data_IF_687280761781
#
_entry.id   IF_687280761781
#
_cell.length_a   1.000
_cell.length_b   1.000
_cell.length_c   1.000
_cell.angle_alpha   90.00
_cell.angle_beta   90.00
_cell.angle_gamma   90.00
#
_symmetry.space_group_name_H-M   'P 1'
#
loop_
_entity.id
_entity.type
_entity.pdbx_description
1 polymer ?
#
# COMPACT_ATOMS: atom_id res chain seq x y z
N UNK A 1 -58.16 -5.46 23.14
CA UNK A 1 -58.97 -6.24 22.72
C UNK A 1 -57.35 -7.78 22.54
N UNK A 2 -57.96 -8.04 23.10
CA UNK A 2 -56.94 -9.95 22.32
C UNK A 2 -58.50 -10.45 21.85
N UNK A 3 -58.25 -11.71 21.61
CA UNK A 3 -56.98 -13.10 21.13
C UNK A 3 -56.66 -13.01 19.38
N UNK A 4 -55.66 -13.88 19.43
CA UNK A 4 -55.47 -15.13 19.14
C UNK A 4 -56.32 -16.20 18.42
N UNK A 5 -55.62 -16.80 17.43
CA UNK A 5 -54.89 -18.08 17.68
C UNK A 5 -53.82 -19.30 16.72
N UNK A 6 -53.51 -20.27 17.70
CA UNK A 6 -52.41 -21.00 17.11
C UNK A 6 -52.90 -22.45 17.09
N UNK A 7 -52.37 -23.92 15.96
CA UNK A 7 -51.28 -24.35 16.98
C UNK A 7 -50.53 -24.87 16.66
N UNK A 8 -48.97 -25.51 16.65
CA UNK A 8 -48.68 -26.41 17.42
C UNK A 8 -48.59 -27.82 17.13
N UNK A 9 -47.42 -28.35 16.86
CA UNK A 9 -47.44 -29.70 16.86
C UNK A 9 -45.84 -30.15 16.25
N UNK A 10 -45.08 -30.90 17.32
CA UNK A 10 -44.45 -32.09 17.39
C UNK A 10 -43.53 -32.30 18.48
N UNK A 11 -43.65 -33.59 18.86
CA UNK A 11 -42.44 -34.71 18.73
C UNK A 11 -41.99 -35.68 18.97
N UNK A 12 -40.56 -36.07 18.34
CA UNK A 12 -39.87 -37.35 18.87
C UNK A 12 -39.66 -38.24 17.79
N UNK A 13 -38.54 -38.90 17.55
CA UNK A 13 -38.05 -40.16 16.86
C UNK A 13 -36.25 -40.48 16.53
N UNK A 14 -35.45 -40.72 17.07
CA UNK A 14 -34.17 -41.16 17.28
C UNK A 14 -34.20 -42.45 16.58
N UNK A 15 -32.61 -41.98 15.56
CA UNK A 15 -31.62 -42.84 15.36
C UNK A 15 -31.40 -43.79 14.19
N UNK A 16 -30.51 -44.05 14.28
CA UNK A 16 -30.16 -45.37 12.71
C UNK A 16 -29.09 -44.94 11.67
N UNK A 17 -27.77 -45.04 12.15
CA UNK A 17 -27.16 -44.63 10.96
C UNK A 17 -26.86 -46.41 10.20
N UNK A 18 -26.33 -46.75 8.79
CA UNK A 18 -26.40 -47.74 8.28
C UNK A 18 -25.08 -47.02 7.21
N UNK A 19 -23.91 -47.72 7.43
CA UNK A 19 -23.38 -48.13 6.15
C UNK A 19 -24.02 -49.35 5.07
N UNK A 20 -23.55 -48.91 3.96
CA UNK A 20 -23.54 -50.75 3.28
C UNK A 20 -22.10 -50.69 2.34
N UNK A 21 -21.67 -52.01 2.88
CA UNK A 21 -20.25 -51.75 1.81
C UNK A 21 -20.60 -53.39 1.32
N UNK A 22 -19.69 -53.80 0.44
CA UNK A 22 -19.76 -55.25 -0.59
C UNK A 22 -20.91 -55.38 -1.68
N UNK A 23 -20.61 -55.85 -2.56
CA UNK A 23 -19.38 -56.41 -2.96
C UNK A 23 -19.92 -57.17 -4.53
N UNK A 24 -18.72 -57.79 -5.22
CA UNK A 24 -17.38 -57.90 -5.48
C UNK A 24 -17.37 -58.98 -6.28
N UNK A 25 -15.85 -59.25 -6.98
CA UNK A 25 -15.78 -59.91 -8.43
C UNK A 25 -16.09 -59.71 -9.62
N UNK A 26 -15.06 -59.87 -10.85
CA UNK A 26 -13.88 -60.36 -10.57
C UNK A 26 -13.12 -60.12 -12.19
N UNK A 27 -11.98 -60.77 -12.27
CA UNK A 27 -10.55 -61.45 -13.46
C UNK A 27 -11.29 -60.68 -15.07
N UNK A 28 -10.19 -60.50 -15.58
CA UNK A 28 -9.95 -61.17 -16.39
C UNK A 28 -9.08 -60.52 -17.98
N UNK A 29 -7.83 -60.27 -18.13
CA UNK A 29 -6.94 -60.37 -19.62
C UNK A 29 -7.20 -58.62 -19.86
N UNK A 30 -5.82 -58.22 -20.40
CA UNK A 30 -4.50 -58.47 -21.24
C UNK A 30 -4.46 -58.37 -22.24
N UNK A 31 -3.07 -57.99 -22.72
CA UNK A 31 -2.14 -57.51 -23.83
C UNK A 31 -2.65 -56.10 -24.03
N UNK A 32 -0.98 -55.62 -24.26
CA UNK A 32 -0.64 -54.62 -25.04
C UNK A 32 -0.90 -54.28 -26.43
N UNK A 33 -0.30 -53.11 -26.85
CA UNK A 33 0.54 -52.54 -27.62
C UNK A 33 1.09 -51.04 -27.24
N UNK A 34 2.24 -50.55 -27.64
CA UNK A 34 2.34 -49.42 -28.47
C UNK A 34 1.90 -49.09 -29.87
N UNK A 35 1.78 -48.08 -30.01
CA UNK A 35 2.58 -47.92 -30.91
C UNK A 35 3.55 -46.74 -30.99
N UNK A 36 5.33 -46.49 -31.93
CA UNK A 36 5.24 -45.49 -32.66
C UNK A 36 5.50 -46.10 -34.29
N UNK A 37 5.45 -44.63 -34.98
CA UNK A 37 6.27 -44.70 -36.21
C UNK A 37 6.39 -43.47 -36.87
N UNK A 38 7.06 -43.04 -37.50
CA UNK A 38 6.77 -41.97 -38.09
C UNK A 38 7.27 -42.00 -39.68
N UNK A 39 6.72 -41.10 -40.83
CA UNK A 39 7.22 -41.52 -41.80
C UNK A 39 6.25 -41.05 -43.03
N UNK A 40 6.32 -39.96 -44.06
CA UNK A 40 6.36 -38.91 -44.72
C UNK A 40 5.92 -39.92 -46.30
N UNK A 41 6.15 -39.41 -47.36
CA UNK A 41 5.24 -38.19 -47.69
C UNK A 41 4.43 -38.13 -49.31
N UNK A 42 3.54 -37.37 -49.23
CA UNK A 42 3.05 -37.49 -50.91
C UNK A 42 2.15 -36.58 -51.55
N UNK A 43 2.50 -36.34 -52.81
CA UNK A 43 2.61 -34.98 -53.60
C UNK A 43 1.20 -35.00 -54.24
N UNK A 44 0.94 -33.82 -55.18
CA UNK A 44 0.17 -33.29 -56.04
C UNK A 44 -1.10 -32.77 -55.71
N UNK A 45 -1.82 -31.38 -55.85
CA UNK A 45 -1.53 -30.52 -57.12
C UNK A 45 -3.14 -29.74 -57.05
N UNK A 46 -3.62 -28.74 -57.33
CA UNK A 46 -3.01 -27.15 -58.41
C UNK A 46 -3.69 -26.28 -57.89
N UNK A 47 -2.99 -25.34 -58.70
CA UNK A 47 -3.85 -23.79 -58.91
C UNK A 47 -2.92 -23.00 -57.77
N UNK A 48 -2.15 -22.31 -58.12
CA UNK A 48 -2.44 -20.43 -59.48
C UNK A 48 -3.59 -19.60 -58.92
N UNK A 49 -3.01 -18.16 -58.65
CA UNK A 49 -1.65 -17.73 -59.14
C UNK A 49 -1.49 -15.93 -58.79
N UNK A 50 -0.12 -15.76 -58.54
CA UNK A 50 -0.32 -14.28 -58.39
C UNK A 50 -0.20 -13.99 -57.14
N UNK A 51 0.97 -13.05 -56.32
CA UNK A 51 1.94 -12.35 -57.33
C UNK A 51 2.85 -12.09 -55.76
N UNK A 52 4.03 -11.11 -56.73
CA UNK A 52 5.03 -10.00 -55.83
C UNK A 52 5.68 -9.15 -56.87
N UNK A 53 7.00 -8.37 -55.92
CA UNK A 53 8.03 -9.22 -55.58
C UNK A 53 8.48 -8.10 -54.22
N UNK A 54 9.35 -8.28 -53.66
CA UNK A 54 10.43 -7.50 -52.73
C UNK A 54 10.01 -6.45 -51.77
N UNK A 55 10.14 -6.83 -49.89
CA UNK A 55 11.37 -7.18 -49.78
C UNK A 55 12.78 -6.15 -49.50
N UNK A 56 12.77 -5.12 -48.33
CA UNK A 56 14.31 -4.32 -48.26
C UNK A 56 14.20 -4.83 -46.38
N UNK A 57 15.40 -5.28 -46.08
CA UNK A 57 15.54 -5.70 -44.48
C UNK A 57 16.86 -4.14 -44.54
N UNK A 58 16.35 -3.58 -43.36
CA UNK A 58 17.00 -2.66 -42.60
C UNK A 58 18.23 -3.26 -41.57
N UNK A 59 19.28 -3.42 -41.88
CA UNK A 59 20.16 -3.37 -40.71
C UNK A 59 20.69 -2.47 -40.38
N UNK A 60 20.83 -2.43 -39.12
CA UNK A 60 21.06 -0.96 -37.95
C UNK A 60 22.87 -1.07 -38.32
N UNK A 61 23.58 -0.69 -38.48
CA UNK A 61 24.99 -0.66 -38.64
C UNK A 61 25.21 0.21 -37.28
N UNK A 62 26.20 -0.30 -36.73
CA UNK A 62 26.27 0.46 -35.42
C UNK A 62 28.23 1.70 -36.10
N UNK A 63 28.32 2.84 -35.55
CA UNK A 63 29.75 3.36 -35.83
C UNK A 63 30.91 2.74 -34.51
N UNK A 64 32.16 2.65 -35.26
CA UNK A 64 33.01 2.43 -33.85
C UNK A 64 33.79 3.19 -33.22
N UNK A 65 34.33 2.44 -32.03
CA UNK A 65 35.16 3.08 -30.93
C UNK A 65 36.49 3.76 -31.80
N UNK A 66 37.45 5.09 -31.00
CA UNK A 66 38.39 5.21 -31.03
C UNK A 66 38.91 5.20 -29.81
N UNK A 67 39.84 4.62 -29.24
CA UNK A 67 40.73 5.20 -28.25
C UNK A 67 42.01 6.20 -29.10
N UNK A 68 42.58 6.57 -27.87
CA UNK A 68 43.70 7.40 -27.49
C UNK A 68 43.87 8.94 -27.78
N UNK A 69 44.34 9.14 -26.84
CA UNK A 69 45.37 10.05 -26.56
C UNK A 69 45.23 10.75 -25.35
N UNK A 70 47.11 10.33 -23.88
CA UNK A 70 47.45 10.67 -22.53
C UNK A 70 47.71 11.92 -23.19
N UNK A 71 48.02 13.44 -22.61
CA UNK A 71 49.20 13.72 -21.78
C UNK A 71 48.81 14.87 -20.64
N UNK A 72 49.30 15.68 -19.86
CA UNK A 72 49.35 16.31 -18.77
C UNK A 72 49.34 18.25 -19.16
N UNK A 73 50.15 18.55 -17.86
CA UNK A 73 49.85 19.40 -17.55
C UNK A 73 49.89 20.79 -17.37
N UNK A 74 49.25 22.09 -16.68
CA UNK A 74 49.70 23.02 -16.09
C UNK A 74 48.94 24.70 -15.89
N UNK A 75 49.39 24.88 -14.86
CA UNK A 75 49.18 26.39 -14.76
C UNK A 75 47.80 26.91 -14.35
N UNK A 76 47.84 28.15 -12.85
CA UNK A 76 47.17 29.15 -12.84
C UNK A 76 47.61 30.44 -13.18
N UNK A 77 46.82 30.97 -13.06
CA UNK A 77 47.06 32.86 -12.89
C UNK A 77 46.74 33.34 -11.48
N UNK A 78 47.45 34.08 -11.29
CA UNK A 78 47.15 35.21 -10.16
C UNK A 78 47.23 37.00 -10.83
N UNK A 79 46.44 37.46 -10.14
CA UNK A 79 46.73 38.81 -9.96
C UNK A 79 45.70 39.34 -11.00
N UNK A 80 45.66 41.36 -11.24
CA UNK A 80 44.94 41.61 -10.12
C UNK A 80 45.01 43.27 -10.11
N UNK A 81 44.45 43.74 -9.45
CA UNK A 81 44.50 45.79 -9.44
C UNK A 81 43.05 45.79 -9.97
N UNK A 82 42.32 47.14 -9.79
CA UNK A 82 43.23 48.13 -8.60
C UNK A 82 42.13 49.71 -8.66
N UNK A 83 41.98 50.14 -7.19
CA UNK A 83 41.60 51.15 -7.38
C UNK A 83 40.38 51.28 -6.82
N UNK A 84 39.50 51.93 -5.58
CA UNK A 84 40.22 53.12 -4.68
C UNK A 84 39.04 53.69 -4.43
N UNK A 85 39.39 55.11 -3.44
CA UNK A 85 38.70 55.71 -2.30
C UNK A 85 37.63 55.22 -1.90
N UNK A 86 37.05 55.48 -0.49
CA UNK A 86 37.99 56.78 0.36
C UNK A 86 37.01 57.87 0.84
N UNK A 87 36.77 57.99 2.36
CA UNK A 87 36.33 58.98 2.92
C UNK A 87 35.03 58.03 3.74
N UNK A 88 35.09 58.87 5.23
CA UNK A 88 34.18 58.28 6.09
C UNK A 88 33.43 59.41 7.19
N UNK A 89 32.28 59.41 7.59
CA UNK A 89 31.71 60.64 8.34
C UNK A 89 30.74 59.63 8.40
N UNK A 90 30.51 59.36 10.30
CA UNK A 90 30.82 60.12 11.43
C UNK A 90 30.08 60.60 12.75
N UNK A 91 28.97 60.24 13.19
CA UNK A 91 27.83 60.46 13.98
C UNK A 91 26.70 59.42 14.23
N UNK A 92 26.83 59.53 15.65
CA UNK A 92 25.30 59.28 16.87
C UNK A 92 24.26 58.01 16.31
N UNK A 93 24.35 57.58 17.50
CA UNK A 93 23.17 56.69 17.99
C UNK A 93 22.31 57.56 18.77
N UNK A 94 20.71 57.70 18.73
CA UNK A 94 20.27 56.19 19.20
C UNK A 94 18.59 55.48 19.12
N UNK A 95 18.79 54.36 19.60
CA UNK A 95 17.19 53.87 19.90
C UNK A 95 16.44 53.16 18.53
N UNK A 96 16.79 51.59 19.09
CA UNK A 96 15.36 50.37 19.31
C UNK A 96 14.36 50.49 18.31
N UNK A 97 14.33 49.32 17.88
CA UNK A 97 13.21 48.65 17.59
C UNK A 97 13.20 47.17 17.96
N UNK A 98 12.24 46.57 18.22
CA UNK A 98 12.22 45.05 18.91
C UNK A 98 12.18 44.11 17.79
N UNK A 99 12.71 43.23 17.32
CA UNK A 99 12.78 42.01 16.24
C UNK A 99 11.52 40.55 17.21
N UNK A 100 10.15 41.03 16.85
CA UNK A 100 9.47 39.76 17.19
C UNK A 100 9.87 39.07 16.62
N UNK A 101 10.12 37.72 17.48
CA UNK A 101 10.27 36.33 17.25
C UNK A 101 8.55 35.99 17.65
N UNK A 102 7.80 35.95 16.83
CA UNK A 102 6.43 35.38 16.88
C UNK A 102 6.46 33.82 17.14
N UNK A 103 6.53 33.38 18.84
CA UNK A 103 6.47 31.86 18.85
C UNK A 103 4.94 31.37 18.36
N UNK A 104 4.76 30.41 17.43
CA UNK A 104 3.60 29.81 17.80
C UNK A 104 2.85 28.81 18.82
N UNK A 105 2.64 29.32 20.36
CA UNK A 105 2.19 28.91 21.43
C UNK A 105 1.17 27.73 20.80
N UNK A 106 1.81 26.95 21.73
CA UNK A 106 0.44 25.64 22.09
C UNK A 106 -0.93 25.62 22.64
N UNK A 107 -1.88 25.33 21.45
CA UNK A 107 -3.07 24.28 21.82
C UNK A 107 -3.11 23.82 23.12
N UNK A 108 -3.77 23.82 23.80
CA UNK A 108 -3.69 22.85 25.02
C UNK A 108 -4.28 21.35 25.37
N UNK A 109 -3.38 20.58 25.23
CA UNK A 109 -3.30 19.11 25.67
C UNK A 109 -4.69 19.25 26.43
N UNK A 110 -5.36 17.86 26.16
CA UNK A 110 -6.55 17.26 27.09
C UNK A 110 -6.82 15.86 26.53
N UNK A 111 -6.32 14.99 28.10
CA UNK A 111 -6.33 13.96 27.75
C UNK A 111 -5.12 13.28 27.78
N UNK A 112 -4.51 11.90 28.16
CA UNK A 112 -3.09 11.64 28.21
C UNK A 112 -3.16 10.92 27.00
N UNK A 113 -2.71 11.55 25.92
CA UNK A 113 -2.30 10.94 24.54
C UNK A 113 -0.76 10.42 24.95
N UNK A 114 -0.77 8.87 24.70
CA UNK A 114 0.82 8.15 24.42
C UNK A 114 0.98 8.94 22.65
N UNK A 115 1.46 9.88 22.79
CA UNK A 115 2.62 10.75 21.87
C UNK A 115 3.00 9.69 20.49
N UNK A 116 2.64 9.46 19.85
CA UNK A 116 3.08 8.44 18.82
C UNK A 116 4.80 8.89 18.41
N UNK A 117 5.41 8.18 18.48
CA UNK A 117 6.88 8.73 18.24
C UNK A 117 7.37 8.25 16.62
N UNK A 118 8.09 9.68 16.20
CA UNK A 118 8.24 9.59 15.17
C UNK A 118 9.00 8.52 13.98
N UNK A 119 8.76 8.23 13.30
CA UNK A 119 9.10 7.20 12.54
C UNK A 119 10.46 7.28 12.64
N UNK A 120 11.57 7.99 12.78
CA UNK A 120 12.94 7.86 12.31
C UNK A 120 13.02 7.74 14.43
N UNK A 121 12.74 8.05 15.13
CA UNK A 121 13.07 8.25 16.40
C UNK A 121 12.60 6.59 17.19
N UNK A 122 11.00 6.22 16.31
CA UNK A 122 11.15 4.73 16.48
C UNK A 122 11.78 4.18 16.11
N UNK A 123 12.20 4.18 14.69
CA UNK A 123 13.37 2.87 13.97
C UNK A 123 15.03 2.89 14.83
N UNK A 124 15.41 4.24 15.05
CA UNK A 124 16.74 4.46 15.98
C UNK A 124 16.23 3.42 17.43
N UNK A 125 15.10 3.21 17.62
CA UNK A 125 14.82 2.84 19.22
C UNK A 125 14.66 1.43 18.88
N UNK A 126 14.27 1.02 17.77
CA UNK A 126 14.46 -0.16 17.39
C UNK A 126 15.80 -0.89 17.18
N UNK A 127 16.73 -0.19 16.81
CA UNK A 127 18.08 -0.12 16.53
C UNK A 127 18.67 -0.68 17.97
N UNK A 128 18.70 0.06 18.50
CA UNK A 128 19.31 0.44 20.25
C UNK A 128 18.37 -1.30 21.00
N UNK A 129 17.32 -1.69 20.59
CA UNK A 129 16.98 -3.07 20.94
C UNK A 129 17.44 -3.95 20.17
N UNK A 130 18.34 -3.96 19.48
CA UNK A 130 19.73 -5.27 18.29
C UNK A 130 18.39 -5.27 17.22
N UNK A 131 17.65 -4.73 17.02
CA UNK A 131 16.36 -4.97 15.37
C UNK A 131 17.45 -4.10 14.25
N UNK A 132 16.92 -4.66 13.13
CA UNK A 132 17.05 -4.22 11.56
C UNK A 132 16.14 -3.37 11.43
N UNK A 133 16.65 -2.14 10.45
CA UNK A 133 15.40 -1.59 10.29
C UNK A 133 15.34 -2.20 8.34
N UNK A 134 13.79 -2.09 7.89
CA UNK A 134 14.01 -2.09 6.76
C UNK A 134 13.08 -0.88 5.74
N UNK A 135 13.44 0.11 5.12
CA UNK A 135 12.81 1.35 4.41
C UNK A 135 12.01 0.30 3.65
N UNK A 136 10.51 0.64 3.71
CA UNK A 136 9.63 -0.06 2.77
C UNK A 136 8.91 0.34 1.92
N UNK A 137 9.18 0.20 0.55
CA UNK A 137 8.22 1.49 -0.49
C UNK A 137 6.77 0.79 -0.54
N UNK A 138 5.56 1.00 -0.59
CA UNK A 138 4.26 0.49 -0.51
C UNK A 138 4.29 -0.45 -1.59
N UNK A 139 3.22 -1.02 -1.90
CA UNK A 139 2.05 -1.24 -1.11
C UNK A 139 1.50 -2.49 -0.18
N UNK A 140 2.56 -3.63 -0.49
CA UNK A 140 1.65 -5.27 -0.18
C UNK A 140 3.12 -5.74 -0.24
N UNK A 141 3.78 -6.49 0.85
CA UNK A 141 4.52 -7.37 1.29
C UNK A 141 4.24 -8.17 2.56
N UNK A 142 4.87 -9.34 2.66
CA UNK A 142 5.07 -10.34 3.42
C UNK A 142 5.88 -9.37 4.61
N UNK A 143 5.48 -8.91 5.63
CA UNK A 143 5.51 -8.74 6.89
C UNK A 143 6.20 -9.45 7.96
N UNK A 144 5.54 -10.53 8.06
CA UNK A 144 6.22 -11.36 8.27
C UNK A 144 7.30 -12.10 8.66
N UNK A 145 7.85 -12.35 7.29
CA UNK A 145 9.38 -12.43 6.86
C UNK A 145 10.50 -11.70 7.24
N UNK A 146 9.92 -10.41 7.57
CA UNK A 146 10.91 -9.44 8.12
C UNK A 146 11.19 -9.11 9.63
N UNK A 147 9.54 -9.25 10.22
CA UNK A 147 9.22 -9.80 11.83
C UNK A 147 10.02 -11.18 12.60
N UNK A 148 9.92 -12.19 11.33
CA UNK A 148 10.77 -13.21 11.74
C UNK A 148 12.48 -13.47 11.95
N UNK A 149 12.89 -12.77 11.36
CA UNK A 149 14.26 -12.16 11.50
C UNK A 149 14.85 -11.28 12.01
N UNK A 150 13.60 -10.38 13.57
CA UNK A 150 14.21 -9.12 14.07
C UNK A 150 14.10 -7.54 13.39
N UNK A 151 13.23 -7.91 12.38
CA UNK A 151 13.57 -6.46 11.44
C UNK A 151 12.35 -5.89 11.42
N UNK A 152 12.39 -4.61 11.89
CA UNK A 152 10.86 -3.57 11.55
C UNK A 152 11.55 -2.87 10.35
N UNK A 153 10.39 -3.42 9.84
CA UNK A 153 9.78 -2.27 8.43
C UNK A 153 9.04 -1.13 8.96
N UNK A 154 9.63 -0.15 7.93
CA UNK A 154 8.94 1.11 8.03
C UNK A 154 8.74 1.69 6.62
N UNK A 155 7.46 1.80 6.78
CA UNK A 155 6.76 2.29 5.30
C UNK A 155 7.11 3.67 4.52
N UNK A 156 7.51 3.64 3.83
CA UNK A 156 7.88 5.15 2.70
C UNK A 156 6.45 5.36 1.84
N UNK A 157 5.66 6.04 2.62
CA UNK A 157 3.71 6.64 1.91
C UNK A 157 4.07 8.05 1.12
N UNK A 158 4.27 8.81 2.48
CA UNK A 158 4.31 10.23 2.36
C UNK A 158 5.23 10.72 2.95
N UNK A 159 6.24 10.84 3.07
CA UNK A 159 7.31 11.67 3.52
C UNK A 159 6.97 12.94 3.96
N UNK A 160 6.97 13.93 4.51
CA UNK A 160 7.27 15.35 5.03
C UNK A 160 7.90 16.50 3.84
N UNK A 161 9.23 15.49 3.88
CA UNK A 161 10.01 16.16 2.52
C UNK A 161 9.52 16.37 1.20
N UNK A 162 9.66 17.68 0.64
CA UNK A 162 9.04 17.92 -0.95
C UNK A 162 9.63 17.62 -1.85
N UNK A 163 9.25 17.14 -2.96
CA UNK A 163 9.48 16.46 -3.83
C UNK A 163 10.19 16.94 -4.93
N UNK A 164 11.32 18.21 -4.79
CA UNK A 164 11.89 18.87 -5.31
C UNK A 164 13.03 17.80 -5.87
N UNK A 165 13.55 17.64 -4.88
CA UNK A 165 14.87 16.43 -5.27
C UNK A 165 14.68 14.98 -6.17
N UNK A 166 13.58 14.63 -6.27
CA UNK A 166 13.31 13.73 -6.75
C UNK A 166 12.98 14.19 -8.38
N UNK A 167 12.61 15.68 -9.16
CA UNK A 167 12.08 16.14 -9.96
C UNK A 167 13.64 16.33 -10.79
N UNK A 168 14.34 16.19 -10.63
CA UNK A 168 15.78 15.56 -11.39
C UNK A 168 15.82 14.52 -11.86
N UNK A 169 15.09 13.11 -11.70
CA UNK A 169 15.07 12.22 -11.79
C UNK A 169 13.64 11.54 -12.28
N UNK A 170 12.60 12.45 -12.37
CA UNK A 170 11.77 11.52 -12.61
C UNK A 170 10.64 12.56 -13.41
N UNK A 171 9.93 12.07 -14.52
CA UNK A 171 9.19 12.83 -15.29
C UNK A 171 7.98 13.50 -13.96
N UNK A 172 7.32 14.54 -14.43
CA UNK A 172 6.58 15.06 -14.17
C UNK A 172 5.11 14.97 -13.65
N UNK A 173 4.67 13.36 -14.14
CA UNK A 173 3.97 12.80 -14.70
C UNK A 173 4.22 11.48 -13.89
N UNK A 174 4.64 11.77 -12.58
CA UNK A 174 4.89 10.57 -11.60
C UNK A 174 4.63 10.71 -10.63
N UNK A 175 3.75 9.64 -9.89
CA UNK A 175 2.70 9.88 -8.83
C UNK A 175 3.48 10.29 -7.48
N UNK A 176 2.66 11.07 -6.67
CA UNK A 176 3.45 11.77 -5.29
C UNK A 176 4.36 11.40 -4.66
N UNK A 177 3.79 9.58 -4.06
CA UNK A 177 3.92 9.12 -3.72
C UNK A 177 5.96 8.33 -3.76
N UNK A 178 5.72 8.12 -5.04
CA UNK A 178 7.28 7.69 -5.83
C UNK A 178 7.87 9.43 -5.55
N UNK A 179 7.60 10.50 -6.41
CA UNK A 179 8.34 11.40 -5.80
C UNK A 179 8.76 11.66 -4.64
N UNK A 180 7.62 11.90 -3.47
CA UNK A 180 8.33 12.09 -2.06
C UNK A 180 9.14 11.11 -1.41
N UNK A 181 9.08 9.80 -1.94
CA UNK A 181 9.70 8.58 -1.75
C UNK A 181 11.44 8.81 -2.04
N UNK A 182 11.64 9.18 -3.63
CA UNK A 182 12.88 9.56 -3.66
C UNK A 182 13.17 10.48 -3.36
N UNK A 183 12.61 11.88 -3.20
CA UNK A 183 12.92 12.83 -2.07
C UNK A 183 13.49 12.31 -0.88
N UNK A 184 13.09 11.20 0.01
CA UNK A 184 13.25 11.09 1.36
C UNK A 184 14.71 9.89 0.59
N UNK A 185 14.55 9.71 -0.22
CA UNK A 185 16.15 8.34 -0.14
C UNK A 185 17.37 9.83 -0.54
N UNK A 186 17.04 10.89 -1.63
CA UNK A 186 17.98 11.39 -2.09
C UNK A 186 18.51 12.28 -0.49
N UNK A 187 17.84 12.56 0.41
CA UNK A 187 17.92 13.80 1.29
C UNK A 187 18.74 12.76 2.72
N UNK A 188 18.92 11.34 2.50
CA UNK A 188 19.31 10.53 3.22
C UNK A 188 18.12 10.25 4.47
N UNK A 189 17.40 11.05 4.06
CA UNK A 189 15.72 10.58 5.37
C UNK A 189 15.42 9.24 5.31
N UNK A 190 16.51 7.85 4.78
CA UNK A 190 16.48 6.65 4.31
C UNK A 190 17.74 5.90 5.88
N UNK A 191 19.21 6.53 6.12
CA UNK A 191 20.08 6.32 6.11
C UNK A 191 20.19 5.28 7.84
N UNK A 192 18.49 5.25 8.63
CA UNK A 192 18.51 4.55 9.29
C UNK A 192 18.47 2.71 9.13
N UNK A 193 17.94 2.89 7.77
CA UNK A 193 17.19 1.12 7.68
C UNK A 193 18.37 1.11 6.69
N UNK A 194 18.82 -0.33 7.32
CA UNK A 194 19.86 -1.53 6.83
C UNK A 194 19.74 -2.10 5.22
N UNK A 195 18.30 -2.00 5.12
CA UNK A 195 18.39 -2.26 3.74
C UNK A 195 16.56 -1.57 3.06
N UNK A 196 16.45 -1.86 1.77
CA UNK A 196 15.10 -1.07 1.22
C UNK A 196 14.25 -2.48 0.64
N UNK A 197 13.19 -2.70 0.84
CA UNK A 197 12.50 -3.56 -0.15
C UNK A 197 11.32 -2.45 -0.69
N UNK A 198 11.08 -3.09 -2.33
CA UNK A 198 10.49 -2.66 -3.08
C UNK A 198 9.47 -3.46 -3.44
N UNK A 199 8.29 -3.19 -3.23
CA UNK A 199 6.88 -4.32 -3.90
C UNK A 199 6.84 -3.13 -5.34
N UNK A 200 6.55 -4.58 -6.07
CA UNK A 200 6.38 -4.41 -7.32
C UNK A 200 4.58 -4.13 -7.70
N UNK A 201 3.99 -3.04 -7.27
CA UNK A 201 2.96 -3.02 -6.70
C UNK A 201 2.40 -1.93 -8.42
N UNK A 202 2.88 -0.96 -8.74
CA UNK A 202 2.74 -0.33 -10.01
C UNK A 202 4.05 -0.13 -10.52
N UNK A 203 3.97 0.45 -12.17
CA UNK A 203 4.77 1.15 -12.67
C UNK A 203 6.17 2.04 -12.75
N UNK A 204 5.38 3.00 -11.86
CA UNK A 204 6.10 4.36 -10.81
C UNK A 204 7.02 3.31 -10.27
N UNK A 205 6.63 2.24 -8.88
CA UNK A 205 7.04 2.00 -8.17
C UNK A 205 8.57 0.77 -8.96
N UNK A 206 7.82 -0.06 -9.77
CA UNK A 206 8.87 -0.62 -10.36
C UNK A 206 10.03 -0.15 -10.96
N UNK A 207 9.64 0.98 -11.37
CA UNK A 207 11.36 1.98 -12.35
C UNK A 207 11.83 2.36 -10.78
N UNK A 208 11.18 2.92 -10.05
CA UNK A 208 11.95 3.42 -8.55
C UNK A 208 12.86 2.33 -8.10
N UNK A 209 12.22 0.97 -7.94
CA UNK A 209 13.60 -0.06 -7.44
C UNK A 209 14.17 -0.69 -8.57
N UNK A 210 14.05 -0.24 -9.85
CA UNK A 210 15.43 0.02 -11.31
C UNK A 210 16.60 1.47 -10.77
N UNK A 211 15.45 2.53 -10.35
CA UNK A 211 16.45 3.70 -10.46
C UNK A 211 17.39 3.69 -9.14
N UNK A 212 16.50 3.71 -8.02
CA UNK A 212 17.70 3.31 -6.97
C UNK A 212 18.66 2.68 -6.75
N UNK A 213 19.19 1.62 -7.25
CA UNK A 213 20.04 0.53 -6.85
C UNK A 213 20.74 0.59 -8.21
N UNK A 214 20.38 0.86 -9.20
CA UNK A 214 21.21 0.48 -10.25
C UNK A 214 21.87 2.11 -11.37
N UNK A 215 20.81 3.19 -11.14
CA UNK A 215 20.93 4.26 -11.92
C UNK A 215 21.65 5.44 -10.52
N UNK A 216 21.14 5.15 -9.75
CA UNK A 216 21.80 6.12 -8.52
C UNK A 216 22.35 5.49 -7.58
N UNK A 217 22.36 4.17 -7.30
CA UNK A 217 23.64 3.48 -7.20
C UNK A 217 23.74 3.36 -5.29
N UNK A 218 22.44 3.45 -5.00
CA UNK A 218 22.39 2.76 -3.42
C UNK A 218 23.74 1.20 -2.99
N UNK A 219 24.08 1.71 -2.27
CA UNK A 219 25.16 0.62 -1.57
C UNK A 219 24.23 -0.35 -0.52
N UNK A 220 23.53 -0.06 0.18
CA UNK A 220 22.57 -1.08 0.66
C UNK A 220 21.86 -2.42 0.03
N UNK A 221 21.41 -3.54 0.56
CA UNK A 221 20.84 -4.76 0.23
C UNK A 221 19.51 -3.63 -0.50
N UNK A 222 18.78 -4.42 -1.75
CA UNK A 222 17.53 -3.77 -2.24
C UNK A 222 16.81 -4.69 -2.87
N UNK A 223 16.02 -5.33 -1.66
CA UNK A 223 14.75 -6.46 -1.87
C UNK A 223 13.71 -6.03 -2.75
N UNK A 224 13.04 -7.04 -3.47
CA UNK A 224 12.04 -7.30 -4.58
C UNK A 224 11.13 -8.26 -3.66
N UNK A 225 9.31 -7.28 -3.93
CA UNK A 225 8.44 -8.35 -3.88
C UNK A 225 7.77 -8.08 -4.87
N UNK A 226 7.52 -9.45 -5.51
CA UNK A 226 6.39 -9.15 -6.91
C UNK A 226 5.03 -9.73 -6.12
N UNK A 227 4.16 -9.03 -6.05
CA UNK A 227 2.92 -9.26 -6.02
C UNK A 227 2.27 -10.24 -7.17
N UNK A 228 1.14 -11.08 -7.14
CA UNK A 228 1.13 -11.71 -8.65
C UNK A 228 -0.59 -10.20 -8.84
N UNK A 229 -1.13 -11.15 -10.15
CA UNK A 229 -1.72 -9.79 -10.39
C UNK A 229 -2.64 -10.68 -11.28
N UNK A 230 -4.18 -10.40 -11.17
CA UNK A 230 -5.28 -10.89 -11.43
C UNK A 230 -5.46 -11.87 -10.93
N UNK A 231 -5.15 -13.20 -11.34
CA UNK A 231 -5.29 -14.74 -10.47
C UNK A 231 -5.23 -14.68 -9.22
N UNK A 232 -6.32 -15.41 -8.48
CA UNK A 232 -6.22 -15.61 -6.98
C UNK A 232 -6.80 -17.06 -6.44
N UNK A 233 -6.16 -18.13 -7.75
CA UNK A 233 -6.21 -19.29 -7.78
C UNK A 233 -5.22 -20.43 -7.27
N UNK A 234 -5.06 -21.51 -7.18
CA UNK A 234 -4.32 -22.29 -6.86
C UNK A 234 -2.79 -22.39 -7.35
N UNK A 235 -2.96 -21.71 -8.66
CA UNK A 235 -1.60 -21.11 -9.25
C UNK A 235 -0.81 -19.96 -8.94
N UNK A 236 -1.69 -18.69 -8.43
CA UNK A 236 -1.32 -17.47 -7.36
C UNK A 236 -0.83 -18.02 -5.95
N UNK A 237 -0.97 -18.78 -5.60
CA UNK A 237 -0.97 -19.58 -3.98
C UNK A 237 0.46 -20.63 -4.30
N UNK A 238 0.56 -20.94 -5.66
CA UNK A 238 2.16 -22.03 -5.31
C UNK A 238 3.27 -20.89 -5.93
N UNK A 239 2.90 -19.87 -6.85
CA UNK A 239 3.90 -18.79 -7.58
C UNK A 239 4.17 -17.79 -6.28
N UNK A 240 2.95 -17.74 -5.13
CA UNK A 240 3.48 -16.75 -3.77
C UNK A 240 4.19 -17.64 -2.88
N UNK A 241 3.90 -18.70 -2.67
CA UNK A 241 4.78 -20.03 -1.64
C UNK A 241 6.66 -19.75 -2.37
N UNK A 242 6.61 -20.06 -3.69
CA UNK A 242 7.78 -20.25 -4.62
C UNK A 242 8.15 -18.58 -4.57
N UNK A 243 7.82 -17.58 -4.57
CA UNK A 243 8.35 -16.41 -4.21
C UNK A 243 8.77 -16.24 -2.97
N UNK A 244 7.48 -16.17 -1.71
CA UNK A 244 8.15 -15.88 -0.49
C UNK A 244 9.66 -16.84 -0.39
N UNK A 245 9.79 -17.98 -0.56
CA UNK A 245 11.11 -19.10 -0.09
C UNK A 245 11.90 -18.06 -0.86
N UNK A 246 12.00 -17.50 -2.07
CA UNK A 246 13.01 -16.65 -2.85
C UNK A 246 13.65 -15.63 -1.86
N UNK A 247 12.16 -15.03 -1.32
CA UNK A 247 12.57 -13.54 -0.67
C UNK A 247 12.93 -13.88 0.54
N UNK A 248 12.99 -15.38 1.10
CA UNK A 248 13.23 -15.43 2.45
C UNK A 248 15.16 -16.01 2.41
N UNK A 249 15.35 -16.59 1.60
CA UNK A 249 16.55 -16.51 1.20
C UNK A 249 17.70 -15.22 0.79
N UNK A 250 17.00 -13.91 0.10
CA UNK A 250 17.73 -12.97 -0.19
C UNK A 250 17.41 -12.59 1.70
N UNK A 251 16.62 -12.56 2.28
CA UNK A 251 16.63 -11.77 3.57
C UNK A 251 17.88 -12.37 4.71
N UNK A 252 17.67 -13.93 4.20
CA UNK A 252 18.78 -14.24 5.09
C UNK A 252 19.96 -13.64 4.54
N UNK A 253 20.23 -13.37 3.81
CA UNK A 253 21.34 -12.49 3.14
C UNK A 253 21.91 -11.25 3.85
N UNK A 254 20.98 -10.51 3.67
CA UNK A 254 20.11 -9.07 4.55
C UNK A 254 20.40 -8.97 5.43
N UNK A 255 19.13 -9.89 6.37
CA UNK A 255 19.08 -9.55 8.08
C UNK A 255 19.55 -10.60 8.77
N UNK A 256 19.97 -11.94 8.13
CA UNK A 256 20.34 -12.79 8.92
C UNK A 256 18.91 -14.02 9.02
N UNK A 257 19.28 -15.11 9.12
CA UNK A 257 18.49 -16.03 9.25
C UNK A 257 17.38 -16.02 10.40
N UNK A 258 15.98 -16.83 10.06
CA UNK A 258 15.13 -16.55 10.74
C UNK A 258 15.58 -17.85 11.69
N UNK A 259 15.22 -17.15 13.40
CA UNK A 259 15.48 -18.26 14.50
C UNK A 259 14.18 -19.94 13.93
N UNK A 260 14.31 -20.97 14.81
CA UNK A 260 12.98 -21.51 14.85
C UNK A 260 11.82 -21.35 15.34
N UNK A 261 10.75 -21.57 14.86
CA UNK A 261 9.62 -21.00 15.15
C UNK A 261 9.31 -19.47 15.16
N UNK A 262 10.25 -18.96 14.27
CA UNK A 262 10.02 -17.08 14.03
C UNK A 262 9.00 -17.34 13.29
N UNK A 263 9.16 -17.62 12.17
CA UNK A 263 7.96 -17.15 10.94
C UNK A 263 6.54 -17.32 11.67
N UNK A 264 6.18 -18.77 12.59
CA UNK A 264 5.02 -18.84 13.26
C UNK A 264 4.60 -18.11 14.04
N UNK A 265 5.92 -17.38 15.02
CA UNK A 265 5.42 -16.29 15.74
C UNK A 265 5.07 -14.90 15.25
N UNK A 266 5.79 -14.69 13.81
CA UNK A 266 5.19 -13.38 12.97
C UNK A 266 4.29 -13.77 12.51
N UNK A 267 3.76 -14.62 12.18
CA UNK A 267 2.22 -15.36 11.34
C UNK A 267 1.44 -14.72 12.49
N UNK A 268 1.10 -15.45 13.30
CA UNK A 268 0.67 -15.65 15.13
C UNK A 268 0.41 -13.81 14.77
N UNK A 269 1.59 -13.09 14.91
CA UNK A 269 1.88 -11.22 15.28
C UNK A 269 0.89 -10.84 14.15
N UNK A 270 1.29 -11.11 13.19
CA UNK A 270 0.14 -10.65 11.63
C UNK A 270 -1.25 -11.06 11.78
N UNK A 271 -1.84 -12.03 12.26
CA UNK A 271 -3.13 -12.40 12.64
C UNK A 271 -3.30 -11.12 13.52
N UNK A 272 -2.85 -11.44 14.35
CA UNK A 272 -3.09 -10.29 16.19
C UNK A 272 -3.60 -9.24 15.50
N UNK A 273 -2.72 -8.75 14.73
CA UNK A 273 -2.86 -7.17 14.26
C UNK A 273 -4.06 -7.36 13.44
N UNK A 274 -4.08 -8.16 12.71
CA UNK A 274 -5.37 -8.54 11.70
C UNK A 274 -6.75 -7.91 12.21
N UNK A 275 -6.91 -9.05 13.49
CA UNK A 275 -8.02 -8.85 13.92
C UNK A 275 -8.39 -7.73 15.00
N UNK A 276 -7.42 -7.11 15.64
CA UNK A 276 -7.48 -5.59 16.25
C UNK A 276 -7.64 -4.92 15.35
N UNK A 277 -7.15 -4.89 13.92
CA UNK A 277 -7.85 -3.74 12.75
C UNK A 277 -9.10 -4.05 12.64
N UNK A 278 -9.62 -5.51 12.11
CA UNK A 278 -11.01 -5.80 12.32
C UNK A 278 -11.90 -5.52 12.85
N UNK A 279 -11.63 -5.41 14.55
CA UNK A 279 -12.31 -4.89 15.30
C UNK A 279 -12.44 -3.54 16.00
N UNK A 280 -11.61 -2.75 15.46
CA UNK A 280 -11.51 -1.28 15.67
C UNK A 280 -11.98 -0.67 14.35
N UNK A 281 -12.26 -1.40 13.23
CA UNK A 281 -13.22 -0.81 11.75
C UNK A 281 -14.11 -1.15 11.96
N UNK A 282 -14.67 -2.49 12.81
CA UNK A 282 -16.08 -2.83 13.04
C UNK A 282 -16.99 -1.90 14.12
N UNK A 283 -16.04 -1.68 15.13
CA UNK A 283 -16.94 -0.57 16.17
C UNK A 283 -16.54 0.81 15.54
N UNK A 284 -15.99 1.42 14.61
CA UNK A 284 -15.95 2.54 13.99
C UNK A 284 -17.01 2.45 12.75
N UNK A 285 -17.56 1.16 12.21
CA UNK A 285 -19.09 1.23 11.32
C UNK A 285 -19.77 1.19 11.92
N UNK A 286 -19.89 0.62 13.22
CA UNK A 286 -21.07 0.67 14.00
C UNK A 286 -21.46 2.06 15.01
N UNK A 287 -20.48 2.99 14.89
CA UNK A 287 -20.86 4.13 15.60
C UNK A 287 -20.14 4.27 16.99
N UNK A 288 -19.34 3.00 17.21
CA UNK A 288 -19.27 2.85 18.69
C UNK A 288 -17.70 3.67 18.81
N UNK A 289 -16.99 4.52 17.80
CA UNK A 289 -15.60 5.16 18.49
C UNK A 289 -16.19 6.44 18.53
N UNK A 290 -15.74 7.09 19.82
CA UNK A 290 -15.37 8.65 19.72
C UNK A 290 -14.38 9.20 19.78
N UNK A 291 -13.91 8.76 18.51
CA UNK A 291 -12.39 9.45 17.57
C UNK A 291 -12.58 10.26 16.40
N UNK A 292 -11.93 11.07 16.49
CA UNK A 292 -11.89 12.13 15.39
C UNK A 292 -11.79 11.08 13.89
N UNK A 293 -11.54 11.83 12.75
CA UNK A 293 -10.77 10.98 11.75
C UNK A 293 -9.51 10.87 11.62
N UNK A 294 -9.04 12.31 12.11
CA UNK A 294 -7.58 12.23 12.35
C UNK A 294 -6.65 11.61 13.42
N UNK A 295 -7.59 11.46 14.56
CA UNK A 295 -7.42 10.40 15.78
C UNK A 295 -7.00 9.16 15.16
N UNK A 296 -8.31 8.35 14.41
CA UNK A 296 -8.59 6.94 13.75
C UNK A 296 -7.40 7.03 13.05
N UNK A 297 -6.86 8.02 12.17
CA UNK A 297 -5.99 7.17 10.87
C UNK A 297 -4.63 7.68 11.57
N UNK A 298 -4.06 8.27 12.65
CA UNK A 298 -3.27 7.95 13.52
C UNK A 298 -2.83 6.82 13.78
N UNK A 299 -3.70 6.34 14.54
CA UNK A 299 -4.29 5.16 14.84
C UNK A 299 -3.58 4.33 13.90
N UNK A 300 -4.57 3.57 13.34
CA UNK A 300 -4.38 2.90 12.29
C UNK A 300 -2.97 2.90 11.12
N UNK A 301 -2.34 4.48 10.88
CA UNK A 301 -1.12 4.37 10.33
C UNK A 301 0.06 4.06 11.11
N UNK A 302 -0.08 4.12 12.44
CA UNK A 302 1.26 3.52 13.17
C UNK A 302 1.60 2.24 12.95
N UNK A 303 0.59 1.82 12.58
CA UNK A 303 0.95 -0.34 11.83
C UNK A 303 2.23 -0.03 11.03
N UNK A 304 2.24 1.02 10.12
CA UNK A 304 3.12 0.66 9.02
C UNK A 304 4.44 0.96 9.90
N UNK A 305 5.29 0.96 10.98
CA UNK A 305 6.38 0.94 11.23
C UNK A 305 6.68 0.60 12.80
N UNK A 306 5.18 0.71 13.36
CA UNK A 306 5.25 -0.39 14.71
C UNK A 306 5.66 -1.97 14.94
N UNK A 307 6.05 -2.50 15.33
CA UNK A 307 6.65 -3.81 15.98
C UNK A 307 5.06 -4.12 16.14
N UNK A 308 4.84 -5.49 16.13
CA UNK A 308 3.34 -5.80 15.50
C UNK A 308 2.44 -6.29 16.93
N UNK A 309 3.10 -6.71 18.12
CA UNK A 309 2.84 -6.43 19.51
C UNK A 309 2.60 -4.73 19.92
N UNK A 310 3.39 -4.15 19.89
CA UNK A 310 3.26 -2.87 20.23
C UNK A 310 2.06 -1.67 19.44
N UNK A 311 2.10 -2.33 17.77
CA UNK A 311 0.72 -2.00 17.02
C UNK A 311 -0.64 -2.75 17.61
N UNK A 312 -0.24 -3.99 17.81
CA UNK A 312 -1.71 -4.30 18.97
C UNK A 312 -2.08 -3.70 19.69
N UNK A 313 -1.24 -3.95 20.94
CA UNK A 313 -1.61 -2.90 22.19
C UNK A 313 -2.21 -1.79 21.96
N UNK A 314 -1.35 -0.31 20.84
CA UNK A 314 -2.14 0.55 20.58
C UNK A 314 -3.30 0.63 20.29
N UNK A 315 -3.63 -0.39 19.33
CA UNK A 315 -5.22 -0.21 18.68
C UNK A 315 -5.97 -0.84 19.81
N UNK A 316 -5.43 -1.97 20.69
CA UNK A 316 -6.78 -2.53 21.53
C UNK A 316 -7.15 -1.00 22.47
N UNK A 317 -5.55 -0.55 22.99
CA UNK A 317 -5.89 0.41 23.92
C UNK A 317 -6.83 1.48 23.64
N UNK A 318 -6.08 2.18 22.26
CA UNK A 318 -7.32 3.13 21.56
C UNK A 318 -8.75 2.82 21.69
N UNK A 319 -9.05 2.02 20.89
CA UNK A 319 -10.33 1.03 21.00
C UNK A 319 -11.07 1.24 22.29
N UNK A 320 -10.84 1.00 23.55
CA UNK A 320 -10.59 0.81 24.55
C UNK A 320 -11.08 2.17 24.93
N UNK A 321 -9.98 3.57 24.79
CA UNK A 321 -10.05 4.71 25.61
C UNK A 321 -11.10 5.58 24.45
N UNK A 322 -11.01 5.55 23.08
CA UNK A 322 -12.22 5.93 22.49
C UNK A 322 -13.34 4.95 22.34
N UNK A 323 -13.83 4.16 23.07
CA UNK A 323 -15.11 3.59 23.55
C UNK A 323 -16.45 4.69 23.67
N UNK A 324 -17.49 4.54 22.60
CA UNK A 324 -18.54 5.07 22.57
C UNK A 324 -18.96 5.76 21.82
N UNK A 325 -20.29 6.67 21.75
CA UNK A 325 -20.88 7.52 20.78
C UNK A 325 -19.63 7.74 20.19
N UNK A 326 -20.06 7.65 18.83
CA UNK A 326 -18.98 8.48 17.29
C UNK A 326 -19.30 10.08 17.26
N UNK A 327 -18.39 11.03 17.09
CA UNK A 327 -18.65 12.34 17.35
C UNK A 327 -20.15 12.51 16.06
N UNK A 328 -21.12 13.90 16.35
CA UNK A 328 -22.00 14.14 14.90
C UNK A 328 -21.09 13.70 13.66
N UNK A 329 -21.92 13.96 12.66
CA UNK A 329 -21.35 13.53 11.88
C UNK A 329 -22.17 12.86 10.10
N UNK A 330 -22.09 13.13 9.10
CA UNK A 330 -22.74 12.44 7.49
C UNK A 330 -21.54 11.15 7.71
N UNK A 331 -21.76 9.91 7.84
CA UNK A 331 -21.24 8.98 7.43
C UNK A 331 -20.90 8.33 5.90
N UNK A 332 -19.48 8.64 5.82
CA UNK A 332 -19.49 7.93 4.46
C UNK A 332 -18.18 7.21 4.24
N UNK A 333 -18.38 6.27 3.16
CA UNK A 333 -17.08 5.92 2.81
C UNK A 333 -16.07 6.07 1.92
N UNK A 334 -14.67 6.31 2.26
CA UNK A 334 -13.51 6.43 1.45
C UNK A 334 -12.80 5.66 0.79
N UNK A 335 -12.69 6.05 -0.30
CA UNK A 335 -11.39 4.86 -1.62
C UNK A 335 -10.39 5.70 -2.40
N UNK A 336 -8.90 5.37 -2.28
CA UNK A 336 -8.16 6.18 -2.68
C UNK A 336 -6.50 5.31 -2.42
N UNK A 337 -5.77 6.12 -2.64
CA UNK A 337 -4.39 5.29 -1.65
C UNK A 337 -3.85 5.72 -0.55
N UNK A 338 -4.61 6.92 0.02
CA UNK A 338 -4.19 7.28 1.24
C UNK A 338 -5.21 8.66 1.68
N UNK A 339 -5.22 8.62 2.81
CA UNK A 339 -5.89 9.68 3.60
C UNK A 339 -4.89 11.25 3.26
N UNK A 340 -5.37 11.63 2.17
CA UNK A 340 -4.02 12.88 1.93
C UNK A 340 -4.62 14.06 1.01
N UNK A 341 -4.62 15.25 1.18
CA UNK A 341 -3.22 16.24 1.70
C UNK A 341 -3.60 16.61 2.95
N UNK A 342 -2.63 16.83 4.24
CA UNK A 342 -2.09 16.87 5.11
C UNK A 342 -2.97 17.82 5.80
N UNK A 343 -3.78 17.67 7.01
CA UNK A 343 -5.02 18.74 7.41
C UNK A 343 -6.45 17.95 6.74
N UNK A 344 -6.22 17.41 5.41
CA UNK A 344 -8.01 17.08 4.99
C UNK A 344 -8.59 16.40 6.15
N UNK A 345 -8.14 15.32 7.10
CA UNK A 345 -9.16 14.37 8.05
C UNK A 345 -9.59 15.55 8.61
N UNK A 346 -8.41 16.53 9.94
CA UNK A 346 -8.82 17.45 10.56
C UNK A 346 -10.04 18.66 10.04
N UNK A 347 -10.06 19.19 8.55
CA UNK A 347 -11.01 20.12 8.01
C UNK A 347 -12.01 18.92 7.83
N UNK A 348 -12.05 17.61 7.52
CA UNK A 348 -13.64 16.76 7.12
C UNK A 348 -14.01 16.86 8.66
N UNK A 349 -13.43 16.69 9.70
CA UNK A 349 -14.28 16.24 10.86
C UNK A 349 -14.74 17.94 11.36
N UNK A 350 -13.95 19.29 10.74
CA UNK A 350 -14.51 20.33 10.55
C UNK A 350 -16.06 20.53 9.84
N UNK A 351 -15.70 19.62 8.75
CA UNK A 351 -17.39 19.69 8.06
C UNK A 351 -18.59 18.81 8.66
N UNK A 352 -18.27 18.42 9.69
CA UNK A 352 -19.15 17.04 9.72
C UNK A 352 -19.06 15.81 9.12
N UNK A 353 -18.07 15.94 8.69
CA UNK A 353 -17.68 14.32 8.03
C UNK A 353 -17.56 13.51 9.09
N UNK A 354 -17.79 12.07 8.96
CA UNK A 354 -17.64 11.00 9.36
C UNK A 354 -17.22 10.18 8.60
N UNK A 355 -15.56 9.32 8.65
CA UNK A 355 -15.18 8.96 7.80
C UNK A 355 -15.08 7.08 8.77
N UNK A 356 -16.39 6.10 7.94
CA UNK A 356 -17.00 5.01 8.28
C UNK A 356 -16.73 4.30 8.31
N UNK A 357 -15.88 3.80 7.31
CA UNK A 357 -15.10 2.79 6.64
C UNK A 357 -14.25 3.43 5.60
N UNK A 358 -13.16 2.46 4.93
CA UNK A 358 -12.06 2.65 3.53
C UNK A 358 -11.68 1.52 3.13
N UNK A 359 -11.51 2.19 2.04
CA UNK A 359 -10.72 1.28 0.30
C UNK A 359 -9.68 1.91 1.04
N UNK A 360 -8.49 2.35 1.78
CA UNK A 360 -7.14 3.19 1.43
C UNK A 360 -6.58 2.23 1.21
N UNK A 361 -5.52 2.13 0.08
CA UNK A 361 -4.27 1.52 0.06
C UNK A 361 -3.33 1.47 0.73
N UNK A 362 -3.40 2.35 1.87
CA UNK A 362 -2.36 2.58 2.87
C UNK A 362 -3.27 1.87 4.19
N UNK A 363 -4.23 1.79 4.37
CA UNK A 363 -5.52 1.47 5.27
C UNK A 363 -6.59 0.35 5.35
N UNK A 364 -7.29 0.69 5.19
CA UNK A 364 -8.72 -0.49 4.71
C UNK A 364 -8.22 -2.16 4.01
N UNK A 365 -7.45 -1.31 2.68
CA UNK A 365 -6.62 -2.87 2.05
C UNK A 365 -5.48 -3.40 2.50
N UNK A 366 -5.14 -3.71 3.46
CA UNK A 366 -3.83 -4.17 4.31
C UNK A 366 -3.99 -4.87 5.46
N UNK A 367 -5.05 -5.90 5.28
CA UNK A 367 -5.32 -6.57 6.09
C UNK A 367 -7.04 -7.51 5.57
N UNK A 368 -6.93 -8.54 5.71
CA UNK A 368 -8.25 -9.33 5.71
C UNK A 368 -9.09 -8.80 6.23
N UNK A 369 -10.35 -8.68 5.41
CA UNK A 369 -11.41 -8.18 6.02
C UNK A 369 -12.74 -9.51 6.74
N UNK A 370 -12.69 -9.56 7.57
CA UNK A 370 -13.66 -10.74 8.59
C UNK A 370 -12.62 -12.07 8.33
N UNK A 371 -12.91 -13.14 8.42
CA UNK A 371 -12.29 -14.62 8.57
C UNK A 371 -11.46 -14.55 7.74
N UNK A 372 -10.13 -15.21 8.71
CA UNK A 372 -8.79 -15.81 8.10
C UNK A 372 -8.77 -16.83 7.17
N UNK A 373 -8.32 -17.26 6.00
CA UNK A 373 -8.06 -18.31 5.66
C UNK A 373 -7.92 -19.39 6.39
N UNK A 374 -8.03 -20.38 6.09
CA UNK A 374 -7.58 -21.87 6.23
C UNK A 374 -5.83 -22.06 6.69
N UNK A 375 -5.40 -21.92 7.68
CA UNK A 375 -4.04 -22.28 7.94
C UNK A 375 -3.50 -23.87 7.48
N UNK A 376 -2.23 -23.64 6.87
CA UNK A 376 -1.69 -24.97 6.82
C UNK A 376 0.19 -24.74 6.53
N UNK A 377 0.61 -25.11 6.10
CA UNK A 377 2.37 -25.05 6.07
C UNK A 377 2.65 -22.77 6.20
N UNK A 378 3.40 -22.54 6.74
CA UNK A 378 3.70 -21.54 7.26
C UNK A 378 3.78 -20.21 5.74
N UNK A 379 4.75 -20.72 5.11
CA UNK A 379 4.39 -20.00 3.75
C UNK A 379 3.60 -19.69 3.05
N UNK A 380 2.38 -21.43 2.93
CA UNK A 380 1.28 -21.19 2.07
C UNK A 380 0.40 -20.47 3.63
N UNK A 381 0.65 -20.43 4.68
CA UNK A 381 -0.76 -19.45 5.49
C UNK A 381 -0.25 -17.97 5.14
N UNK A 382 0.87 -17.48 4.93
CA UNK A 382 1.59 -16.21 4.06
C UNK A 382 1.04 -15.80 3.07
N UNK A 383 1.20 -16.44 2.07
CA UNK A 383 0.56 -16.75 0.56
C UNK A 383 -1.13 -16.38 0.67
N UNK A 384 -1.75 -17.03 0.94
CA UNK A 384 -3.10 -17.48 1.34
C UNK A 384 -3.65 -15.83 1.90
N UNK A 385 -2.84 -15.28 3.16
CA UNK A 385 -3.21 -14.39 3.50
C UNK A 385 -3.08 -12.97 2.87
N UNK A 386 -2.10 -12.93 1.59
CA UNK A 386 -1.85 -11.89 0.54
C UNK A 386 -2.77 -11.87 -0.38
N UNK A 387 -3.26 -13.38 -0.81
CA UNK A 387 -4.08 -13.26 -1.71
C UNK A 387 -5.43 -12.62 -1.36
N UNK A 388 -5.99 -12.91 0.03
CA UNK A 388 -7.36 -13.13 0.66
C UNK A 388 -7.12 -11.51 0.80
N UNK A 389 -6.21 -10.69 0.76
CA UNK A 389 -6.17 -9.02 0.96
C UNK A 389 -7.51 -8.69 0.22
N UNK A 390 -7.96 -7.34 0.23
CA UNK A 390 -9.23 -6.66 -0.50
C UNK A 390 -8.84 -6.47 -1.56
N UNK A 391 -9.88 -6.13 -2.88
CA UNK A 391 -9.56 -5.84 -4.05
C UNK A 391 -8.94 -4.62 -4.71
N UNK A 392 -8.36 -4.82 -5.42
CA UNK A 392 -7.45 -4.01 -5.51
C UNK A 392 -6.74 -3.31 -7.00
N UNK A 393 -6.74 -2.44 -7.75
CA UNK A 393 -6.31 -2.08 -8.62
C UNK A 393 -5.04 -2.58 -8.85
N UNK A 394 -4.12 -1.93 -8.02
CA UNK A 394 -2.41 -2.50 -8.12
C UNK A 394 -1.97 -3.96 -7.94
N UNK A 395 -3.23 -5.01 -7.39
CA UNK A 395 -3.29 -6.61 -7.55
C UNK A 395 -3.84 -7.35 -8.74
N UNK A 396 -4.30 -6.28 -9.66
CA UNK A 396 -5.10 -6.58 -11.13
C UNK A 396 -6.47 -6.93 -11.29
N UNK A 397 -7.01 -6.91 -9.41
CA UNK A 397 -8.38 -7.24 -9.20
C UNK A 397 -9.25 -7.13 -10.55
N UNK A 398 -9.97 -7.90 -10.34
CA UNK A 398 -11.58 -7.36 -11.20
C UNK A 398 -12.21 -5.94 -10.80
N UNK A 399 -12.59 -5.02 -11.31
CA UNK A 399 -13.07 -3.97 -10.97
C UNK A 399 -14.72 -4.29 -10.31
N UNK A 400 -15.36 -5.21 -11.20
CA UNK A 400 -16.60 -5.73 -10.48
C UNK A 400 -16.15 -6.56 -8.67
N UNK A 401 -15.46 -6.57 -8.32
CA UNK A 401 -15.00 -7.11 -7.09
C UNK A 401 -14.63 -6.10 -6.27
N UNK A 402 -13.83 -4.97 -6.58
CA UNK A 402 -13.82 -4.01 -5.74
C UNK A 402 -15.00 -3.34 -5.56
N UNK A 403 -15.57 -3.02 -6.82
CA UNK A 403 -17.67 -2.38 -7.02
C UNK A 403 -18.55 -2.98 -5.67
N UNK A 404 -17.87 -4.52 -5.67
CA UNK A 404 -18.95 -5.41 -4.67
C UNK A 404 -18.30 -4.65 -3.10
N UNK A 405 -17.30 -4.85 -3.22
CA UNK A 405 -16.75 -4.42 -1.92
C UNK A 405 -16.92 -2.85 -1.19
N UNK A 406 -16.57 -2.49 -2.07
CA UNK A 406 -17.18 -0.73 -1.89
C UNK A 406 -18.78 -1.01 -1.74
N UNK A 407 -19.53 -1.38 -2.01
CA UNK A 407 -21.04 -1.24 -2.30
C UNK A 407 -21.01 -1.81 -0.84
N UNK A 408 -20.56 -2.92 -0.18
CA UNK A 408 -20.59 -3.76 0.93
C UNK A 408 -19.81 -3.09 2.04
N UNK A 409 -18.99 -2.58 2.00
CA UNK A 409 -18.63 -1.16 2.64
C UNK A 409 -19.34 -0.12 3.37
N UNK A 410 -20.10 0.72 2.12
CA UNK A 410 -21.07 1.60 2.53
C UNK A 410 -22.78 0.66 2.55
N UNK A 411 -23.01 -0.33 2.44
CA UNK A 411 -24.14 -0.92 3.14
C UNK A 411 -24.04 -1.09 4.30
N UNK A 412 -22.80 -2.06 4.32
CA UNK A 412 -22.60 -2.48 6.54
C UNK A 412 -22.06 -1.33 7.33
N UNK A 413 -21.58 0.34 6.75
CA UNK A 413 -21.33 1.42 7.96
C UNK A 413 -22.14 2.10 7.73
N UNK A 414 -23.94 1.97 6.71
CA UNK A 414 -24.61 3.08 6.64
C UNK A 414 -24.20 3.83 6.39
N UNK A 415 -23.22 4.23 5.23
CA UNK A 415 -22.86 5.64 4.39
C UNK A 415 -24.07 6.12 3.26
N UNK A 416 -23.70 6.96 3.81
CA UNK A 416 -24.72 8.04 2.75
C UNK A 416 -24.18 8.39 1.49
N UNK A 417 -22.88 7.85 1.02
CA UNK A 417 -22.26 8.31 -0.23
C UNK A 417 -20.64 7.48 -0.26
N UNK A 418 -20.16 7.37 -1.24
CA UNK A 418 -18.52 7.25 -1.20
C UNK A 418 -18.04 8.43 -1.81
N UNK A 419 -16.49 8.34 -1.21
CA UNK A 419 -15.53 9.62 -1.81
C UNK A 419 -14.60 9.32 -2.30
N UNK A 420 -14.34 8.86 -3.41
CA UNK A 420 -12.42 8.85 -4.19
C UNK A 420 -11.90 10.08 -4.21
N UNK A 421 -11.01 9.16 -2.97
CA UNK A 421 -9.72 10.64 -3.12
C UNK A 421 -8.38 10.19 -4.31
N UNK A 422 -8.37 10.62 -5.62
CA UNK A 422 -7.84 9.82 -6.60
C UNK A 422 -6.52 10.50 -6.44
N UNK A 423 -5.58 9.91 -6.31
CA UNK A 423 -4.22 10.74 -6.25
C UNK A 423 -3.97 10.49 -7.68
N UNK A 424 -2.81 11.78 -7.38
CA UNK A 424 -2.71 11.97 -9.65
C UNK A 424 -1.99 11.50 -9.64
N UNK A 425 -1.52 11.11 -10.84
CA UNK A 425 -0.91 10.06 -11.30
C UNK A 425 -0.59 8.56 -11.04
N UNK A 426 -1.61 8.34 -10.37
CA UNK A 426 -1.66 6.98 -9.73
C UNK A 426 -2.45 5.97 -10.62
N UNK A 427 -1.97 5.60 -12.02
CA UNK A 427 -2.76 4.92 -13.28
C UNK A 427 -3.35 4.07 -12.81
N UNK A 428 -3.21 2.94 -11.77
CA UNK A 428 -3.76 1.72 -11.53
C UNK A 428 -5.21 2.34 -10.75
N UNK A 429 -5.08 3.48 -9.82
CA UNK A 429 -6.03 3.94 -8.98
C UNK A 429 -7.41 5.03 -10.05
N UNK A 430 -6.57 5.39 -11.20
CA UNK A 430 -7.14 6.30 -12.31
C UNK A 430 -8.12 5.87 -13.25
N UNK A 431 -7.55 4.13 -13.80
CA UNK A 431 -8.35 3.37 -14.41
C UNK A 431 -9.63 2.80 -13.84
N UNK A 432 -9.69 2.47 -12.74
CA UNK A 432 -10.59 1.57 -11.71
C UNK A 432 -12.25 2.89 -11.17
N UNK A 433 -11.29 4.14 -11.17
CA UNK A 433 -12.13 4.99 -10.39
C UNK A 433 -13.75 4.95 -11.52
N UNK A 434 -13.29 5.78 -12.64
CA UNK A 434 -14.71 5.95 -13.72
C UNK A 434 -15.47 4.73 -13.63
N UNK A 435 -15.08 3.42 -13.47
CA UNK A 435 -16.29 2.12 -13.79
C UNK A 435 -16.41 1.99 -12.35
N UNK A 436 -16.45 2.09 -10.92
CA UNK A 436 -16.26 1.85 -9.92
C UNK A 436 -17.43 3.17 -9.20
N UNK A 437 -17.16 4.38 -9.81
CA UNK A 437 -18.20 5.22 -9.67
C UNK A 437 -19.90 5.35 -10.19
N UNK A 438 -19.58 4.71 -11.30
CA UNK A 438 -20.89 4.61 -11.96
C UNK A 438 -21.45 3.48 -11.43
N UNK A 439 -20.98 2.43 -10.99
CA UNK A 439 -21.27 1.28 -10.99
C UNK A 439 -21.99 1.01 -9.36
N UNK A 440 -21.64 2.37 -8.71
CA UNK A 440 -22.14 2.71 -7.11
C UNK A 440 -23.27 3.10 -7.54
N UNK A 441 -23.08 4.57 -8.33
CA UNK A 441 -24.37 5.11 -8.89
C UNK A 441 -25.28 4.51 -9.18
N UNK A 442 -25.18 3.97 -10.15
CA UNK A 442 -26.30 2.54 -10.50
C UNK A 442 -26.93 1.61 -9.83
N UNK A 443 -26.41 1.66 -8.38
CA UNK A 443 -26.79 0.89 -7.48
C UNK A 443 -27.09 1.79 -6.54
N UNK A 444 -27.46 3.16 -6.67
CA UNK A 444 -28.25 4.20 -5.65
C UNK A 444 -27.07 4.42 -5.16
N UNK A 445 -25.31 4.39 -4.54
CA UNK A 445 -24.65 5.10 -3.80
C UNK A 445 -24.26 6.34 -4.59
N UNK A 446 -24.56 7.46 -3.48
CA UNK A 446 -23.66 8.80 -4.22
C UNK A 446 -22.27 8.84 -3.92
N UNK A 447 -21.59 9.24 -5.08
CA UNK A 447 -20.43 9.40 -5.71
C UNK A 447 -19.89 10.64 -5.92
N UNK A 448 -18.60 10.89 -4.90
CA UNK A 448 -18.14 12.12 -5.30
C UNK A 448 -16.60 11.89 -5.68
N UNK A 449 -16.48 11.83 -6.78
CA UNK A 449 -14.44 12.23 -7.00
C UNK A 449 -13.82 13.17 -6.80
N UNK A 450 -12.21 13.00 -6.14
CA UNK A 450 -11.66 13.99 -6.30
C UNK A 450 -10.72 13.71 -6.49
N UNK A 451 -9.42 14.41 -7.78
CA UNK A 451 -8.30 14.33 -7.52
C UNK A 451 -7.30 15.47 -6.88
N UNK A 452 -7.03 14.31 -6.09
CA UNK A 452 -5.43 15.02 -5.11
C UNK A 452 -4.18 14.97 -5.06
N UNK A 453 -3.61 16.03 -4.65
CA UNK A 453 -1.76 15.85 -4.76
C UNK A 453 -0.93 15.78 -3.40
N UNK A 454 0.00 15.07 -2.87
CA UNK A 454 -0.04 15.01 -1.93
C UNK A 454 1.40 16.28 -1.38
N UNK A 455 1.04 17.44 -0.83
CA UNK A 455 1.70 18.36 -0.39
C UNK A 455 1.02 20.07 -0.43
N UNK A 456 1.48 20.69 0.40
CA UNK A 456 1.08 21.88 0.97
C UNK A 456 -0.53 21.72 1.57
N UNK A 457 -1.42 22.63 1.70
CA UNK A 457 -2.76 22.73 2.36
C UNK A 457 -3.68 22.22 1.29
N UNK A 458 -4.79 21.74 2.23
CA UNK A 458 -5.72 21.14 2.03
C UNK A 458 -6.71 22.46 0.40
N UNK A 459 -6.80 22.28 -0.38
CA UNK A 459 -7.13 23.09 -1.28
C UNK A 459 -8.42 23.19 -1.00
N UNK A 460 -9.19 24.67 -1.25
CA UNK A 460 -9.87 25.21 -0.76
C UNK A 460 -11.06 24.59 -1.98
N UNK A 461 -11.29 24.87 -3.12
CA UNK A 461 -12.42 23.79 -4.18
C UNK A 461 -12.43 22.32 -3.39
N UNK A 462 -11.33 21.80 -2.96
CA UNK A 462 -11.63 19.97 -2.59
C UNK A 462 -12.93 20.11 -1.33
N UNK A 463 -12.92 21.30 -0.25
CA UNK A 463 -13.54 21.64 0.55
C UNK A 463 -15.29 22.11 0.21
N UNK A 464 -14.74 22.93 -0.76
CA UNK A 464 -16.58 23.34 -1.35
C UNK A 464 -17.36 21.93 -2.25
N UNK A 465 -16.29 21.27 -2.63
CA UNK A 465 -16.49 20.30 -3.49
C UNK A 465 -17.52 19.00 -2.54
N UNK A 466 -16.62 18.99 -1.42
CA UNK A 466 -16.88 18.05 -0.11
C UNK A 466 -18.48 18.79 0.46
N UNK A 467 -18.32 20.05 0.80
CA UNK A 467 -19.57 20.82 1.17
C UNK A 467 -20.96 21.07 0.06
N UNK A 468 -20.22 21.15 -1.02
CA UNK A 468 -21.82 20.59 -1.99
C UNK A 468 -22.24 19.23 -2.11
N UNK A 469 -21.28 18.14 -1.57
CA UNK A 469 -21.75 16.84 -1.65
C UNK A 469 -22.66 16.55 -0.77
N UNK A 470 -21.96 16.86 0.61
CA UNK A 470 -23.00 16.63 1.74
C UNK A 470 -24.66 17.57 1.52
N UNK A 471 -24.90 18.25 0.97
CA UNK A 471 -26.30 19.01 0.62
C UNK A 471 -26.81 18.40 -0.10
N UNK A 472 -26.04 17.05 -1.42
CA UNK A 472 -26.82 16.57 -1.84
C UNK A 472 -27.52 15.63 -1.53
N UNK A 473 -26.78 14.80 -0.05
CA UNK A 473 -27.28 13.73 0.31
C UNK A 473 -28.23 13.60 0.78
N UNK A 474 -29.23 12.52 0.82
CA UNK A 474 -30.31 12.17 1.26
C UNK A 474 -30.34 11.79 2.86
#
# INVERSE_FOLDING_TARGET
MLPRDLPRGDPRGAGGAHALQAGHRGAGGGISRRPHLSGGPGRRGTGAAQGGPASGALQHRNPPAREGLRQGPHRTPRGGGAKGHGGGIGGEDPRGSQGGREAFAGGAARGGDVSTPSRRVYALEQKSRGRKVAAVFPARYPAELLWAREVCPVEVWDPPAGGQAAQAHLQANVCSVVQRGLSLWLSGGTEVADFLLFSHTCDSLQNLSTLVPHLLGEKRPCLFFYPPKGRRDDLAERYLVDHLAGLSERLDEAAGRAGEGALERAVAWGEARGRALNDLYDARAAGGLAASNEDFYASVRACEYLWPEEAVQRLEAFRRERSGPSPPGVPLVFSGVLPQPAGLLARLDGLGVRIVEDDFLACGRRFVRGALPPAGEVLSTVARRLLALPPCSTAGSPVSDRLDFLARLAGRSSARGVVFLSLKFCEPELFDVPALAEGLRSRGVPCLVLEVEMGGEVPAQTLTRIEAFLETLP
#
